data_IF_267687239454
#
_entry.id   IF_267687239454
#
_cell.length_a   1.000
_cell.length_b   1.000
_cell.length_c   1.000
_cell.angle_alpha   90.00
_cell.angle_beta   90.00
_cell.angle_gamma   90.00
#
_symmetry.space_group_name_H-M   'P 1'
#
loop_
_entity.id
_entity.type
_entity.pdbx_description
1 polymer ?
#
# COMPACT_ATOMS: atom_id res chain seq x y z
N UNK A 1 6.98 -20.88 -16.58
CA UNK A 1 8.14 -20.03 -16.02
C UNK A 1 7.17 -18.85 -15.39
N UNK A 2 6.82 -18.15 -14.25
CA UNK A 2 5.66 -17.41 -13.46
C UNK A 2 6.31 -15.91 -14.24
N UNK A 3 5.17 -15.60 -14.93
CA UNK A 3 5.26 -14.34 -15.49
C UNK A 3 4.80 -13.50 -14.61
N UNK A 4 5.29 -12.47 -14.40
CA UNK A 4 4.94 -10.66 -13.58
C UNK A 4 4.56 -10.17 -14.94
N UNK A 5 2.93 -10.10 -15.07
CA UNK A 5 2.60 -9.27 -15.94
C UNK A 5 2.53 -7.62 -15.70
N UNK A 6 2.94 -7.49 -14.21
CA UNK A 6 2.70 -5.19 -14.01
C UNK A 6 3.71 -5.54 -12.77
N UNK A 7 4.63 -4.74 -13.00
CA UNK A 7 5.30 -4.20 -11.92
C UNK A 7 4.74 -2.84 -11.67
N UNK A 8 4.82 -2.08 -10.55
CA UNK A 8 4.62 -0.96 -9.62
C UNK A 8 5.93 -0.46 -9.26
N UNK A 9 6.77 0.32 -9.79
CA UNK A 9 7.75 0.14 -8.99
C UNK A 9 9.50 0.41 -9.82
N UNK A 10 10.35 -0.39 -9.53
CA UNK A 10 11.92 0.01 -10.20
C UNK A 10 12.15 -1.71 -10.96
N UNK A 11 11.85 -1.75 -12.21
CA UNK A 11 11.93 -2.62 -13.23
C UNK A 11 13.23 -2.75 -13.39
N UNK A 12 14.31 -2.04 -13.15
CA UNK A 12 16.17 -3.24 -12.98
C UNK A 12 16.56 -4.27 -12.01
N UNK A 13 16.51 -5.21 -12.14
CA UNK A 13 16.23 -6.33 -11.40
C UNK A 13 16.00 -7.77 -12.02
N UNK A 14 16.76 -8.40 -11.72
CA UNK A 14 16.30 -9.69 -12.02
C UNK A 14 15.20 -10.50 -10.94
N UNK A 15 13.90 -10.58 -11.63
CA UNK A 15 12.81 -11.26 -10.94
C UNK A 15 13.41 -12.17 -9.75
N UNK A 16 13.03 -12.17 -8.98
CA UNK A 16 13.82 -12.90 -7.25
C UNK A 16 13.69 -14.37 -7.49
N UNK A 17 14.91 -14.77 -7.64
CA UNK A 17 14.65 -16.58 -7.55
C UNK A 17 13.86 -17.26 -6.39
N UNK A 18 12.80 -17.64 -6.66
CA UNK A 18 11.50 -18.63 -5.89
C UNK A 18 11.86 -18.03 -4.50
N UNK A 19 11.10 -17.42 -3.70
CA UNK A 19 11.37 -17.04 -2.08
C UNK A 19 11.26 -18.63 -1.36
N UNK A 20 11.83 -18.27 -0.24
CA UNK A 20 11.56 -18.87 1.14
C UNK A 20 10.87 -18.59 1.71
N UNK A 21 10.47 -17.63 1.90
CA UNK A 21 8.75 -16.73 3.27
C UNK A 21 8.02 -16.62 2.26
N UNK A 22 6.76 -17.46 3.03
CA UNK A 22 5.81 -17.72 2.55
C UNK A 22 4.24 -17.23 3.42
N UNK A 23 4.41 -16.05 3.84
CA UNK A 23 3.61 -15.94 4.56
C UNK A 23 2.31 -15.20 3.81
N UNK A 24 1.31 -15.36 3.65
CA UNK A 24 -0.02 -15.29 2.66
C UNK A 24 -0.81 -14.33 3.89
N UNK A 25 -1.56 -13.40 3.49
CA UNK A 25 -2.30 -12.73 3.83
C UNK A 25 -3.52 -13.15 4.50
N UNK A 26 -3.79 -13.42 5.87
CA UNK A 26 -5.12 -14.21 5.78
C UNK A 26 -6.05 -12.99 5.74
N UNK A 27 -7.63 -13.74 5.41
CA UNK A 27 -8.44 -13.01 5.75
C UNK A 27 -8.81 -12.24 6.80
N UNK A 28 -8.50 -13.00 7.74
CA UNK A 28 -8.34 -12.77 9.49
C UNK A 28 -7.46 -11.43 9.84
N UNK A 29 -7.09 -10.81 9.17
CA UNK A 29 -6.47 -9.74 8.84
C UNK A 29 -7.31 -8.63 8.71
N UNK A 30 -7.35 -7.17 9.66
CA UNK A 30 -8.03 -6.47 9.34
C UNK A 30 -7.74 -5.43 7.67
N UNK A 31 -6.41 -5.36 7.36
CA UNK A 31 -6.14 -4.79 6.01
C UNK A 31 -6.11 -5.36 4.98
N UNK A 32 -6.47 -6.95 4.71
CA UNK A 32 -6.42 -7.91 4.21
C UNK A 32 -7.84 -7.16 2.94
N UNK A 33 -8.89 -6.74 3.11
CA UNK A 33 -10.42 -6.78 2.31
C UNK A 33 -9.72 -5.26 1.88
N UNK A 34 -9.29 -4.37 1.97
CA UNK A 34 -8.74 -3.17 1.60
C UNK A 34 -7.83 -3.30 0.18
N UNK A 35 -6.46 -3.89 1.21
CA UNK A 35 -5.56 -4.54 0.15
C UNK A 35 -5.93 -5.23 -1.50
N UNK A 36 -6.90 -6.59 -1.07
CA UNK A 36 -7.44 -7.28 -2.27
C UNK A 36 -8.24 -6.03 -2.78
N UNK A 37 -9.31 -5.15 -2.18
CA UNK A 37 -9.43 -3.92 -3.56
C UNK A 37 -9.12 -3.11 -3.84
N UNK A 38 -7.62 -2.33 -3.63
CA UNK A 38 -6.86 -2.01 -4.01
C UNK A 38 -6.18 -2.46 -4.95
N UNK A 39 -5.55 -3.92 -4.97
CA UNK A 39 -5.27 -5.26 -5.87
C UNK A 39 -5.76 -5.38 -7.04
N UNK A 40 -7.22 -5.77 -6.80
CA UNK A 40 -8.29 -6.34 -8.25
C UNK A 40 -8.28 -4.79 -8.86
N UNK A 41 -8.80 -3.53 -7.97
CA UNK A 41 -9.16 -2.24 -8.85
C UNK A 41 -7.37 -2.36 -9.94
N UNK A 42 -6.58 -2.14 -9.35
CA UNK A 42 -5.59 -1.85 -10.19
C UNK A 42 -5.41 -3.15 -11.19
N UNK A 43 -5.59 -4.50 -11.22
CA UNK A 43 -5.11 -5.22 -11.93
C UNK A 43 -6.69 -4.61 -13.05
N UNK A 44 -7.87 -4.47 -12.73
CA UNK A 44 -8.88 -4.22 -13.86
C UNK A 44 -8.86 -3.09 -14.46
N UNK A 45 -8.11 -2.21 -14.01
CA UNK A 45 -7.20 -1.14 -15.02
C UNK A 45 -6.57 -1.70 -15.91
N UNK A 46 -5.19 -3.05 -15.60
CA UNK A 46 -4.55 -3.15 -16.55
C UNK A 46 -5.09 -4.25 -17.62
N UNK A 47 -6.16 -5.00 -17.36
CA UNK A 47 -6.73 -5.52 -17.97
C UNK A 47 -7.13 -4.61 -19.06
N UNK A 48 -8.22 -3.70 -18.56
CA UNK A 48 -8.83 -2.84 -19.42
C UNK A 48 -8.29 -2.07 -20.84
N UNK A 49 -6.81 -1.86 -20.19
CA UNK A 49 -5.51 -1.68 -21.51
C UNK A 49 -5.58 -2.40 -22.35
N UNK A 50 -5.36 -3.47 -21.67
CA UNK A 50 -4.92 -4.90 -22.81
C UNK A 50 -6.06 -5.16 -23.83
N UNK A 51 -7.48 -4.90 -22.80
CA UNK A 51 -8.92 -5.70 -23.68
C UNK A 51 -9.01 -3.68 -25.09
N UNK A 52 -8.39 -2.98 -24.31
CA UNK A 52 -8.18 -1.83 -25.30
C UNK A 52 -7.59 -1.99 -26.71
N UNK A 53 -5.83 -2.20 -26.05
CA UNK A 53 -4.96 -2.51 -27.17
C UNK A 53 -5.27 -3.73 -28.32
N UNK A 54 -5.60 -4.50 -26.99
CA UNK A 54 -5.97 -6.38 -28.26
C UNK A 54 -7.49 -6.81 -28.95
N UNK A 55 -8.28 -6.01 -28.42
CA UNK A 55 -9.27 -6.41 -28.58
C UNK A 55 -9.80 -7.03 -27.57
N UNK A 56 -9.07 -8.05 -26.09
CA UNK A 56 -9.34 -8.74 -25.62
C UNK A 56 -8.11 -8.55 -24.13
N UNK A 57 -8.60 -8.86 -23.19
CA UNK A 57 -7.57 -9.18 -22.31
C UNK A 57 -7.27 -10.85 -21.68
N UNK A 58 -5.85 -11.33 -21.63
CA UNK A 58 -5.42 -12.66 -21.63
C UNK A 58 -6.17 -13.02 -19.81
N UNK A 59 -6.82 -13.69 -19.56
CA UNK A 59 -6.93 -14.20 -18.03
C UNK A 59 -5.84 -14.21 -17.79
N UNK A 60 -5.71 -14.37 -16.42
CA UNK A 60 -4.17 -13.96 -15.39
C UNK A 60 -4.16 -15.65 -15.29
N UNK A 61 -3.18 -16.46 -15.00
CA UNK A 61 -1.96 -17.79 -15.24
C UNK A 61 -2.68 -18.04 -13.20
N UNK A 62 -2.42 -18.99 -13.33
CA UNK A 62 -2.21 -19.62 -11.91
C UNK A 62 -0.29 -19.46 -11.23
N UNK A 63 0.01 -18.96 -12.52
CA UNK A 63 1.75 -18.74 -12.41
C UNK A 63 2.26 -17.09 -12.57
N UNK A 64 0.96 -16.55 -13.24
CA UNK A 64 1.08 -14.98 -13.29
C UNK A 64 1.21 -14.36 -12.31
N UNK A 65 1.78 -12.89 -12.06
CA UNK A 65 2.31 -12.20 -10.58
C UNK A 65 2.42 -10.89 -11.20
N UNK A 66 1.70 -9.92 -9.82
CA UNK A 66 1.77 -8.42 -9.88
C UNK A 66 2.77 -8.45 -8.82
N UNK A 67 4.06 -7.15 -9.16
CA UNK A 67 5.14 -7.03 -7.81
C UNK A 67 4.57 -5.21 -8.03
N UNK A 68 4.66 -4.96 -6.66
CA UNK A 68 4.61 -3.51 -5.87
C UNK A 68 6.01 -3.26 -4.92
N UNK A 69 6.91 -2.16 -5.50
CA UNK A 69 8.27 -2.75 -4.78
C UNK A 69 7.55 -1.17 -3.80
N UNK A 70 8.49 -1.16 -2.07
CA UNK A 70 9.22 -0.42 -1.25
C UNK A 70 10.24 0.58 -1.62
N UNK A 71 9.58 1.60 -1.14
CA UNK A 71 10.84 2.82 -1.59
C UNK A 71 11.38 3.01 -0.09
N UNK A 72 10.92 2.77 1.12
CA UNK A 72 11.37 2.92 1.97
C UNK A 72 11.89 1.64 2.92
N UNK A 73 11.18 0.55 2.40
CA UNK A 73 11.72 -0.77 2.39
C UNK A 73 12.25 -1.27 1.42
N UNK A 74 13.97 -1.91 1.38
CA UNK A 74 14.22 -2.82 0.19
C UNK A 74 13.33 -3.93 0.04
N UNK A 75 12.04 -3.66 -0.15
CA UNK A 75 11.29 -4.70 -0.44
C UNK A 75 10.30 -4.85 -2.04
N UNK A 76 9.92 -6.18 -2.13
CA UNK A 76 8.48 -6.20 -2.72
C UNK A 76 7.28 -6.93 -2.69
N UNK A 77 6.29 -6.42 -2.92
CA UNK A 77 5.12 -7.55 -2.33
C UNK A 77 5.05 -7.90 -3.95
N UNK A 78 4.61 -9.21 -3.77
CA UNK A 78 4.22 -10.32 -5.08
C UNK A 78 2.94 -10.74 -4.89
N UNK A 79 2.16 -10.54 -5.43
CA UNK A 79 0.47 -10.78 -5.50
C UNK A 79 0.59 -12.12 -6.95
N UNK A 80 -0.28 -13.20 -6.19
CA UNK A 80 -0.53 -14.18 -7.57
C UNK A 80 -2.09 -13.88 -7.18
N UNK A 81 -2.45 -13.22 -8.42
CA UNK A 81 -4.10 -12.42 -8.61
C UNK A 81 -5.32 -14.05 -9.20
N UNK A 82 -4.58 -15.24 -9.70
CA UNK A 82 -5.71 -16.19 -10.66
C UNK A 82 -6.46 -16.39 -9.15
N UNK A 83 -6.35 -16.76 -7.82
CA UNK A 83 -7.14 -17.10 -6.97
C UNK A 83 -8.40 -16.59 -6.35
N UNK A 84 -7.83 -15.35 -6.27
CA UNK A 84 -8.82 -14.00 -6.03
C UNK A 84 -9.90 -13.53 -7.37
N UNK A 85 -9.44 -13.43 -8.48
CA UNK A 85 -10.09 -13.86 -9.86
C UNK A 85 -10.85 -14.31 -10.22
N UNK A 86 -10.35 -15.87 -9.90
CA UNK A 86 -11.19 -16.86 -10.17
C UNK A 86 -12.39 -17.22 -9.42
N UNK A 87 -11.77 -16.41 -8.08
CA UNK A 87 -13.28 -16.98 -6.91
C UNK A 87 -14.07 -15.55 -7.37
N UNK A 88 -13.73 -14.35 -7.32
CA UNK A 88 -14.23 -13.16 -7.74
C UNK A 88 -15.47 -13.24 -9.07
N UNK A 89 -14.64 -13.73 -10.02
CA UNK A 89 -15.86 -14.06 -11.68
C UNK A 89 -16.44 -15.29 -11.13
N UNK A 90 -16.47 -16.10 -10.31
CA UNK A 90 -16.88 -17.30 -9.70
C UNK A 90 -18.40 -16.60 -8.96
N UNK A 91 -18.73 -15.30 -8.40
CA UNK A 91 -19.18 -14.69 -7.44
C UNK A 91 -18.83 -15.30 -5.98
N UNK A 92 -17.86 -15.74 -5.62
CA UNK A 92 -17.31 -15.86 -4.40
C UNK A 92 -16.19 -15.16 -3.77
N UNK A 93 -16.31 -15.48 -2.63
CA UNK A 93 -15.14 -14.62 -1.65
C UNK A 93 -13.96 -15.46 -2.15
N UNK A 94 -13.06 -15.02 -2.71
CA UNK A 94 -11.54 -15.18 -2.82
C UNK A 94 -11.11 -15.61 -1.49
N UNK A 95 -10.16 -16.61 -1.31
CA UNK A 95 -9.34 -17.14 -0.05
C UNK A 95 -8.51 -16.15 0.46
N UNK A 96 -7.65 -16.43 1.47
CA UNK A 96 -6.51 -15.64 1.43
C UNK A 96 -6.05 -15.10 0.60
N UNK A 97 -5.60 -13.58 0.68
CA UNK A 97 -4.95 -12.83 -0.08
C UNK A 97 -3.32 -14.07 -0.53
N UNK A 98 -3.22 -14.11 -1.54
CA UNK A 98 -1.66 -14.89 -1.83
C UNK A 98 -0.88 -13.63 -2.78
N UNK A 99 -0.35 -12.74 -1.32
CA UNK A 99 0.72 -11.88 -1.31
C UNK A 99 1.60 -12.28 -0.41
N UNK A 100 2.92 -12.10 -0.75
CA UNK A 100 4.20 -12.29 -0.44
C UNK A 100 4.87 -10.80 -0.21
N UNK A 101 6.21 -10.60 0.62
CA UNK A 101 6.59 -9.71 0.91
C UNK A 101 7.85 -10.33 0.64
N UNK A 102 8.93 -10.01 -0.08
CA UNK A 102 9.76 -10.50 -0.75
C UNK A 102 11.07 -8.85 -0.50
N UNK A 103 12.31 -9.50 0.44
CA UNK A 103 13.67 -8.84 0.22
C UNK A 103 13.95 -8.43 -0.78
N UNK A 104 14.24 -6.92 -1.26
CA UNK A 104 15.32 -6.73 -2.20
C UNK A 104 16.61 -6.81 -2.17
N UNK A 105 17.61 -6.99 -2.55
CA UNK A 105 19.27 -7.30 -2.61
C UNK A 105 19.68 -5.76 -2.82
N UNK A 106 19.49 -5.57 -3.58
CA UNK A 106 19.57 -3.87 -4.45
C UNK A 106 18.56 -3.09 -3.65
N UNK A 107 19.30 -1.63 -3.62
CA UNK A 107 18.44 -0.62 -2.57
C UNK A 107 17.99 0.56 -3.60
N UNK A 108 16.41 0.32 -3.03
CA UNK A 108 15.46 0.77 -3.93
C UNK A 108 15.56 2.23 -4.44
N UNK A 109 15.30 2.66 -5.74
CA UNK A 109 16.27 4.21 -6.12
C UNK A 109 15.42 5.37 -5.34
N UNK A 110 16.59 6.42 -5.41
CA UNK A 110 15.82 7.56 -4.59
C UNK A 110 15.61 8.39 -5.83
N UNK A 111 15.00 8.12 -6.81
CA UNK A 111 14.17 8.83 -7.84
C UNK A 111 12.75 8.16 -8.00
N UNK A 112 11.87 9.40 -8.37
CA UNK A 112 10.49 9.21 -8.00
C UNK A 112 10.12 8.78 -9.38
N UNK A 113 8.93 7.86 -9.14
CA UNK A 113 8.00 6.83 -10.07
C UNK A 113 7.17 7.76 -11.19
N UNK A 114 8.21 7.46 -12.11
CA UNK A 114 7.74 7.71 -13.36
C UNK A 114 6.49 7.29 -13.86
N UNK A 115 5.12 7.20 -13.64
CA UNK A 115 4.22 7.19 -13.51
C UNK A 115 3.29 8.03 -14.64
N UNK A 116 3.60 8.75 -15.16
CA UNK A 116 2.91 9.86 -16.21
C UNK A 116 1.67 9.94 -15.47
N UNK A 117 0.40 9.70 -16.65
CA UNK A 117 -0.95 9.67 -16.80
C UNK A 117 -1.83 8.94 -15.55
N UNK A 118 -1.29 7.44 -15.15
CA UNK A 118 -1.26 6.14 -14.49
C UNK A 118 -1.03 6.98 -12.73
N UNK A 119 -0.18 7.86 -12.31
CA UNK A 119 0.42 8.50 -11.08
C UNK A 119 -1.36 9.17 -10.94
N UNK A 120 -2.46 9.58 -11.38
CA UNK A 120 -3.63 10.34 -11.14
C UNK A 120 -4.58 9.08 -10.26
N UNK A 121 -4.30 7.68 -11.61
CA UNK A 121 -4.99 6.62 -10.88
C UNK A 121 -4.55 5.73 -9.81
N UNK A 122 -3.06 5.80 -9.54
CA UNK A 122 -2.97 5.16 -8.46
C UNK A 122 -2.96 5.77 -6.93
N UNK A 123 -2.71 7.02 -7.53
CA UNK A 123 -3.20 8.20 -6.27
C UNK A 123 -4.48 7.90 -5.51
N UNK A 124 -5.37 7.69 -6.63
CA UNK A 124 -6.96 7.81 -6.55
C UNK A 124 -7.16 6.37 -5.48
N UNK A 125 -6.45 5.00 -6.00
CA UNK A 125 -6.72 3.69 -5.45
C UNK A 125 -5.98 3.51 -4.30
N UNK A 126 -5.18 4.43 -4.19
CA UNK A 126 -3.64 4.77 -2.48
C UNK A 126 -4.87 5.52 -2.00
N UNK A 127 -5.42 6.56 -2.17
CA UNK A 127 -6.24 7.10 -1.13
C UNK A 127 -7.60 6.27 -0.66
N UNK A 128 -8.31 6.01 -1.45
CA UNK A 128 -9.06 4.46 -0.75
C UNK A 128 -8.78 3.89 -0.23
N UNK A 129 -7.56 3.30 -0.21
CA UNK A 129 -6.93 2.18 0.42
C UNK A 129 -6.70 2.74 2.09
N UNK A 130 -5.40 3.27 1.83
CA UNK A 130 -5.33 4.48 2.98
C UNK A 130 -6.11 5.27 4.04
N UNK A 131 -6.91 5.59 3.42
CA UNK A 131 -8.03 6.93 3.78
C UNK A 131 -9.05 5.76 4.76
N UNK A 132 -9.94 4.85 4.11
CA UNK A 132 -10.51 3.66 4.47
C UNK A 132 -10.47 2.76 5.28
N UNK A 133 -9.05 2.38 5.49
CA UNK A 133 -8.41 1.33 6.77
C UNK A 133 -8.22 2.45 7.79
N UNK A 134 -7.63 3.74 7.99
CA UNK A 134 -6.88 4.68 8.90
C UNK A 134 -8.67 5.30 9.56
N UNK A 135 -9.45 5.83 8.69
CA UNK A 135 -11.30 6.09 9.27
C UNK A 135 -11.83 5.20 9.67
N UNK A 136 -11.86 3.52 9.44
CA UNK A 136 -12.21 2.60 10.56
C UNK A 136 -11.63 2.69 11.85
N UNK A 137 -10.20 2.48 11.57
CA UNK A 137 -10.05 2.27 13.11
C UNK A 137 -9.06 3.50 14.00
N UNK A 138 -9.27 4.72 13.48
CA UNK A 138 -8.66 5.57 14.23
C UNK A 138 -9.94 5.92 15.47
N UNK A 139 -10.73 5.51 15.31
CA UNK A 139 -12.12 5.96 16.66
C UNK A 139 -11.08 5.14 17.96
N UNK A 140 -10.81 3.90 17.91
CA UNK A 140 -9.98 2.53 18.65
C UNK A 140 -8.53 3.32 19.19
N UNK A 141 -7.38 3.91 18.24
CA UNK A 141 -6.78 5.25 18.49
C UNK A 141 -6.95 6.02 19.73
N UNK A 142 -8.30 6.69 19.05
CA UNK A 142 -8.65 7.98 19.95
C UNK A 142 -9.26 7.31 21.46
N UNK A 143 -9.64 5.71 21.54
CA UNK A 143 -10.35 5.19 22.64
C UNK A 143 -9.02 5.51 23.68
N UNK A 144 -8.09 4.94 23.33
CA UNK A 144 -6.59 4.90 24.22
C UNK A 144 -5.76 5.50 24.32
N UNK A 145 -5.52 6.40 23.33
CA UNK A 145 -5.09 7.51 23.20
C UNK A 145 -5.12 9.28 23.50
N UNK A 146 -6.73 9.06 23.45
CA UNK A 146 -7.30 10.07 23.49
C UNK A 146 -7.10 10.71 22.17
N UNK A 147 -7.50 12.53 22.17
CA UNK A 147 -8.21 12.78 20.73
C UNK A 147 -6.46 13.67 20.29
N UNK A 148 -5.71 13.75 20.71
CA UNK A 148 -4.62 15.04 20.45
C UNK A 148 -3.37 13.42 20.00
N UNK A 149 -2.94 13.64 18.61
CA UNK A 149 -2.16 12.53 18.02
C UNK A 149 -0.65 12.94 18.54
N UNK A 150 -0.54 14.17 19.63
CA UNK A 150 0.95 13.66 19.79
C UNK A 150 0.95 12.65 21.01
N UNK A 151 -0.14 12.20 21.52
CA UNK A 151 -0.18 11.14 22.29
C UNK A 151 -0.11 9.56 21.64
N UNK A 152 -0.45 10.17 20.33
CA UNK A 152 -0.53 8.44 19.15
C UNK A 152 0.69 7.68 19.26
N UNK A 153 0.64 6.22 19.23
CA UNK A 153 1.68 5.69 18.58
C UNK A 153 2.39 6.53 17.06
N UNK A 154 3.66 6.02 16.81
CA UNK A 154 4.48 7.08 15.97
C UNK A 154 3.85 6.83 14.58
N UNK A 155 3.58 5.39 14.44
CA UNK A 155 3.26 4.98 12.83
C UNK A 155 1.84 5.67 13.11
N UNK A 156 0.53 5.55 13.98
CA UNK A 156 -0.82 6.25 13.61
C UNK A 156 -0.82 7.64 13.48
N UNK A 157 0.30 8.49 14.55
CA UNK A 157 0.16 9.92 13.81
C UNK A 157 0.83 10.02 12.41
N UNK A 158 1.51 9.23 12.11
CA UNK A 158 2.56 9.21 10.73
C UNK A 158 1.27 9.32 9.59
N UNK A 159 0.54 8.36 9.78
CA UNK A 159 -0.31 7.89 9.10
C UNK A 159 -1.76 8.88 8.60
N UNK A 160 -1.90 9.34 9.62
CA UNK A 160 -2.56 10.68 10.27
C UNK A 160 -2.12 11.67 9.03
N UNK A 161 -0.90 12.32 9.01
CA UNK A 161 0.07 13.23 8.01
C UNK A 161 -0.73 12.64 6.42
N UNK A 162 -0.19 10.92 6.55
CA UNK A 162 -0.22 10.69 4.87
C UNK A 162 -1.88 10.72 4.24
N UNK A 163 -2.75 9.97 5.56
CA UNK A 163 -4.18 10.32 5.06
C UNK A 163 -4.25 11.73 4.87
N UNK A 164 -3.94 12.63 5.55
CA UNK A 164 -4.23 14.50 5.58
C UNK A 164 -3.63 14.54 4.12
N UNK A 165 -2.44 14.17 3.48
CA UNK A 165 -1.79 14.12 2.14
C UNK A 165 -2.78 14.06 1.19
N UNK A 166 -3.53 12.77 0.99
CA UNK A 166 -4.59 12.19 0.32
C UNK A 166 -5.67 12.79 0.07
N UNK A 167 -5.69 13.77 1.05
CA UNK A 167 -6.88 14.53 0.60
C UNK A 167 -6.92 15.93 0.14
N UNK A 168 -5.30 16.03 0.29
CA UNK A 168 -5.26 17.42 -0.58
C UNK A 168 -4.01 16.70 -1.61
N UNK A 169 -4.53 16.23 -2.50
CA UNK A 169 -3.69 15.71 -3.97
C UNK A 169 -2.18 15.43 -3.55
N UNK A 170 -2.14 14.85 -2.75
CA UNK A 170 -1.05 13.54 -2.41
C UNK A 170 0.35 14.88 -1.64
N UNK A 171 -0.27 15.85 -1.18
CA UNK A 171 0.92 16.98 -0.74
C UNK A 171 0.27 17.33 0.82
N UNK A 172 1.45 17.38 1.56
CA UNK A 172 1.22 17.52 3.27
C UNK A 172 0.90 18.54 3.71
N UNK A 173 -0.08 18.76 4.62
CA UNK A 173 -0.91 20.24 5.02
C UNK A 173 -1.20 20.11 6.53
N UNK A 174 -0.60 20.58 7.00
CA UNK A 174 -0.10 21.33 8.41
C UNK A 174 -1.00 22.64 8.56
N UNK A 175 -1.66 22.69 9.65
CA UNK A 175 -2.65 24.02 9.66
C UNK A 175 -2.08 24.70 10.96
N UNK A 176 -1.73 24.12 11.56
CA UNK A 176 -0.68 25.00 13.09
C UNK A 176 0.67 24.89 12.33
N UNK A 177 1.29 25.88 12.41
CA UNK A 177 3.12 26.52 12.53
C UNK A 177 3.62 25.80 13.59
N UNK A 178 3.17 25.43 14.76
CA UNK A 178 3.90 24.77 15.68
C UNK A 178 3.47 23.33 15.66
N UNK A 179 3.01 22.19 14.95
CA UNK A 179 2.85 21.28 15.16
C UNK A 179 3.83 20.66 15.18
N UNK A 180 3.43 19.61 15.89
CA UNK A 180 4.68 18.43 16.29
C UNK A 180 5.33 18.00 14.79
N UNK A 181 6.34 17.08 14.58
CA UNK A 181 7.24 16.85 13.92
C UNK A 181 6.52 15.31 13.23
N UNK A 182 6.90 14.52 12.97
CA UNK A 182 6.10 13.25 12.89
C UNK A 182 7.23 12.59 12.24
N UNK A 183 7.08 11.15 12.14
CA UNK A 183 8.50 10.80 11.54
C UNK A 183 7.99 9.23 11.39
N UNK A 184 8.48 8.32 10.18
CA UNK A 184 8.17 6.89 10.57
C UNK A 184 9.27 6.44 9.36
N UNK A 185 10.17 5.27 8.99
CA UNK A 185 11.05 4.49 8.53
C UNK A 185 11.84 5.99 7.62
N UNK A 186 12.37 6.75 8.46
CA UNK A 186 13.81 7.54 8.12
C UNK A 186 12.77 8.88 7.69
N UNK A 187 11.59 8.71 7.39
CA UNK A 187 11.01 9.93 6.75
C UNK A 187 10.69 11.02 7.89
N UNK A 188 10.43 12.22 7.88
CA UNK A 188 9.89 12.90 9.08
C UNK A 188 9.48 14.65 8.29
N UNK A 189 8.24 14.62 9.32
CA UNK A 189 7.27 15.83 8.46
C UNK A 189 7.11 17.00 9.40
N UNK A 190 6.84 17.75 9.52
CA UNK A 190 6.72 18.57 9.97
C UNK A 190 6.13 19.67 9.19
N UNK A 191 5.67 21.17 9.52
CA UNK A 191 5.29 22.49 8.98
C UNK A 191 6.39 23.14 7.84
N UNK A 192 7.25 22.65 8.32
CA UNK A 192 8.10 23.42 7.16
C UNK A 192 8.47 22.33 6.02
N UNK A 193 7.51 21.20 5.71
CA UNK A 193 7.82 20.07 4.51
C UNK A 193 5.85 20.59 3.73
N UNK A 194 5.40 21.75 4.35
CA UNK A 194 4.10 22.19 4.09
C UNK A 194 3.74 22.07 2.28
N UNK A 195 3.19 21.45 1.56
CA UNK A 195 2.79 21.35 0.34
C UNK A 195 3.57 20.82 -0.33
N UNK A 196 4.54 19.70 0.30
CA UNK A 196 5.72 18.77 -0.38
C UNK A 196 5.07 17.87 -0.34
N UNK A 197 4.91 17.14 -1.89
CA UNK A 197 4.09 16.11 -2.59
C UNK A 197 5.03 14.75 -2.27
N UNK A 198 4.27 13.63 -1.58
CA UNK A 198 4.77 12.60 -0.97
C UNK A 198 3.93 11.80 -1.66
N UNK A 199 3.17 11.04 -2.14
CA UNK A 199 2.65 9.75 -3.19
C UNK A 199 3.55 9.66 -4.36
N UNK A 200 4.00 8.77 -4.25
CA UNK A 200 4.68 7.96 -5.16
C UNK A 200 6.46 8.72 -5.71
N UNK A 201 6.51 9.73 -4.35
CA UNK A 201 7.76 10.43 -4.72
C UNK A 201 8.18 9.36 -3.41
N UNK A 202 7.91 10.18 -1.97
CA UNK A 202 8.58 9.80 -0.87
C UNK A 202 8.07 8.12 -0.37
N UNK A 203 6.57 8.04 -0.53
CA UNK A 203 5.99 6.72 -0.44
C UNK A 203 5.52 6.13 -1.72
N UNK A 204 5.61 5.18 -2.07
CA UNK A 204 5.33 4.03 -3.01
C UNK A 204 4.22 3.04 -3.01
N UNK A 205 3.70 2.46 -3.85
CA UNK A 205 2.12 1.65 -3.24
C UNK A 205 2.82 0.39 -2.44
N UNK A 206 3.90 0.16 -2.20
CA UNK A 206 4.53 -0.87 -1.23
C UNK A 206 4.84 -0.89 0.10
N UNK A 207 5.10 0.78 -0.01
CA UNK A 207 5.67 1.50 1.44
C UNK A 207 3.94 1.67 2.47
N UNK A 208 2.36 1.84 1.08
CA UNK A 208 1.36 1.94 1.98
C UNK A 208 0.72 0.40 2.49
N UNK A 209 1.33 -0.48 2.05
CA UNK A 209 1.21 -1.83 2.66
C UNK A 209 1.90 -2.02 3.60
N UNK A 210 3.46 -1.39 3.51
CA UNK A 210 3.86 -1.58 4.93
C UNK A 210 3.43 -1.09 6.33
N UNK A 211 2.99 0.44 5.65
CA UNK A 211 2.17 1.43 6.59
C UNK A 211 0.77 0.58 7.04
N UNK A 212 0.17 -0.10 6.51
CA UNK A 212 -0.80 -0.60 7.26
C UNK A 212 -1.00 -1.68 8.08
N UNK A 213 0.29 -2.53 7.78
CA UNK A 213 0.71 -3.79 8.33
C UNK A 213 1.10 -3.27 9.83
N UNK A 214 2.24 -2.12 10.25
CA UNK A 214 2.99 -1.58 11.24
C UNK A 214 1.20 -0.98 11.96
N UNK A 215 0.85 -0.08 11.41
CA UNK A 215 -0.84 0.47 12.24
C UNK A 215 -1.69 -0.61 12.11
N UNK A 216 -1.89 -1.39 12.26
CA UNK A 216 -2.80 -3.05 12.43
C UNK A 216 -1.86 -3.39 14.04
N UNK A 217 -0.57 -3.77 14.12
CA UNK A 217 0.25 -4.29 15.38
C UNK A 217 0.38 -3.59 16.09
N UNK A 218 -0.27 -2.44 16.41
CA UNK A 218 0.01 -1.18 16.83
C UNK A 218 -1.65 -1.34 17.84
N UNK A 219 -2.79 -1.66 16.63
CA UNK A 219 -4.37 -1.65 17.34
C UNK A 219 -3.90 -3.48 18.28
N UNK A 220 -3.34 -4.61 17.56
CA UNK A 220 -3.30 -5.65 18.41
C UNK A 220 -2.50 -5.89 19.50
N UNK A 221 -1.50 -4.81 19.91
CA UNK A 221 -0.98 -4.16 21.23
C UNK A 221 -1.86 -3.73 22.12
N UNK A 222 -2.68 -2.58 21.34
CA UNK A 222 -3.85 -2.04 22.72
C UNK A 222 -4.70 -2.82 22.79
N UNK A 223 -5.17 -3.51 22.51
CA UNK A 223 -6.48 -4.57 22.45
C UNK A 223 -5.73 -5.35 23.50
N UNK A 224 -4.40 -6.21 23.07
CA UNK A 224 -3.71 -7.01 24.19
C UNK A 224 -3.74 -6.30 25.59
N UNK A 225 -3.60 -4.99 25.95
CA UNK A 225 -3.60 -4.10 27.05
C UNK A 225 -4.65 -3.94 28.45
N UNK A 226 -6.06 -4.38 27.76
CA UNK A 226 -7.53 -3.97 28.54
C UNK A 226 -7.59 -5.33 28.90
#
# INVERSE_FOLDING_TARGET
MPITRMVIGHTAGSAPSSPSDTSKISKSERYAQDMEAYLVSLIGFAMAIEAWRNGHAQPYREDDTVALDSRLFPARWVWRPHPTLSALTANHSAGPLDLHRHPLTTPTPTEPLKLGSVGGLLHTMGQALGTNYFERYVGIIKSHCGDDPCGWPSVWNFARVVRNAMAHGGRIHFTSPNAKTVAWRGLSYGPSENDRHILHVDLWPGDLFDLLIEMDAELSLLAGAS
#
